data_IF_201537348178
#
_entry.id   IF_201537348178
#
_cell.length_a   1.000
_cell.length_b   1.000
_cell.length_c   1.000
_cell.angle_alpha   90.00
_cell.angle_beta   90.00
_cell.angle_gamma   90.00
#
_symmetry.space_group_name_H-M   'P 1'
#
loop_
_entity.id
_entity.type
_entity.pdbx_description
1 polymer ?
#
# COMPACT_ATOMS: atom_id res chain seq x y z
N UNK A 1 10.78 -10.69 14.82
CA UNK A 1 11.24 -11.86 14.66
C UNK A 1 10.92 -11.80 13.02
N UNK A 2 9.94 -11.75 12.02
CA UNK A 2 9.52 -11.94 10.73
C UNK A 2 10.24 -10.77 10.06
N UNK A 3 10.27 -9.54 10.82
CA UNK A 3 10.93 -8.39 9.86
C UNK A 3 11.89 -8.27 9.80
N UNK A 4 13.00 -8.49 11.10
CA UNK A 4 14.26 -9.20 10.85
C UNK A 4 14.89 -9.80 9.85
N UNK A 5 14.30 -11.04 10.05
CA UNK A 5 14.59 -12.12 9.08
C UNK A 5 14.50 -11.77 7.77
N UNK A 6 13.03 -11.20 6.68
CA UNK A 6 12.81 -10.22 6.23
C UNK A 6 13.77 -9.57 5.37
N UNK A 7 14.94 -8.69 6.44
CA UNK A 7 16.00 -7.71 5.67
C UNK A 7 16.70 -8.24 5.89
N UNK A 8 17.08 -9.85 6.47
CA UNK A 8 18.50 -10.99 6.08
C UNK A 8 18.14 -11.17 5.17
N UNK A 9 17.06 -11.82 4.57
CA UNK A 9 17.15 -12.15 3.62
C UNK A 9 17.26 -11.56 2.31
N UNK A 10 16.92 -10.25 1.85
CA UNK A 10 17.16 -9.33 1.39
C UNK A 10 18.79 -8.83 1.17
N UNK A 11 19.23 -8.29 2.54
CA UNK A 11 20.62 -8.07 2.81
C UNK A 11 21.66 -9.45 1.81
N UNK A 12 20.94 -10.93 2.46
CA UNK A 12 22.10 -11.58 1.85
C UNK A 12 21.85 -12.33 0.06
N UNK A 13 20.70 -11.42 -0.10
CA UNK A 13 20.21 -12.18 -1.47
C UNK A 13 21.37 -10.88 -2.01
N UNK A 14 21.47 -9.80 -1.52
CA UNK A 14 22.36 -8.41 -2.18
C UNK A 14 23.95 -8.93 -2.27
N UNK A 15 24.04 -9.19 -1.56
CA UNK A 15 25.77 -9.91 -1.06
C UNK A 15 26.08 -10.74 -1.88
N UNK A 16 25.09 -11.89 -1.65
CA UNK A 16 25.33 -12.90 -2.35
C UNK A 16 25.09 -13.20 -4.02
N UNK A 17 24.39 -11.90 -4.49
CA UNK A 17 24.12 -11.45 -5.73
C UNK A 17 25.69 -10.67 -6.46
N UNK A 18 26.49 -9.82 -5.11
CA UNK A 18 27.49 -9.17 -5.79
C UNK A 18 28.35 -9.90 -6.16
N UNK A 19 28.38 -11.15 -5.05
CA UNK A 19 29.42 -12.10 -4.94
C UNK A 19 29.42 -13.13 -6.40
N UNK A 20 28.57 -13.65 -6.40
CA UNK A 20 28.51 -14.34 -7.29
C UNK A 20 27.86 -14.52 -8.45
N UNK A 21 27.41 -13.14 -8.75
CA UNK A 21 26.39 -12.77 -9.90
C UNK A 21 27.78 -12.31 -11.04
N UNK A 22 27.35 -12.20 -12.36
CA UNK A 22 27.98 -12.35 -13.49
C UNK A 22 27.49 -10.36 -13.96
N UNK A 23 29.15 -10.05 -13.58
CA UNK A 23 28.73 -8.11 -14.54
C UNK A 23 28.26 -8.23 -15.39
N UNK A 24 27.17 -6.98 -15.72
CA UNK A 24 26.18 -6.77 -16.84
C UNK A 24 27.21 -5.28 -17.13
N UNK A 25 27.50 -4.87 -18.40
CA UNK A 25 27.79 -3.99 -19.21
C UNK A 25 26.30 -2.55 -18.86
N UNK A 26 26.06 -2.36 -17.27
CA UNK A 26 25.35 -1.74 -17.41
C UNK A 26 25.84 -0.15 -16.54
N UNK A 27 25.62 0.91 -17.17
CA UNK A 27 26.38 2.64 -16.40
C UNK A 27 24.84 2.71 -15.34
N UNK A 28 25.05 2.99 -14.38
CA UNK A 28 24.15 3.77 -13.18
C UNK A 28 24.06 5.37 -13.29
N UNK A 29 24.92 5.89 -13.41
CA UNK A 29 25.30 7.35 -14.11
C UNK A 29 24.19 7.79 -14.86
N UNK A 30 23.64 8.91 -14.27
CA UNK A 30 22.33 9.02 -15.10
C UNK A 30 22.92 10.38 -16.63
N UNK A 31 22.02 9.93 -17.80
CA UNK A 31 21.98 10.69 -18.57
C UNK A 31 20.83 11.80 -18.87
N UNK A 32 21.17 12.80 -19.77
CA UNK A 32 20.40 13.92 -19.83
C UNK A 32 18.70 13.39 -20.82
N UNK A 33 19.30 11.69 -21.01
CA UNK A 33 17.62 11.36 -21.69
C UNK A 33 17.31 10.71 -21.03
N UNK A 34 17.31 10.16 -19.69
CA UNK A 34 17.22 9.94 -18.36
C UNK A 34 15.60 10.49 -17.98
N UNK A 35 16.21 12.19 -18.18
CA UNK A 35 15.08 13.39 -17.50
C UNK A 35 13.93 13.00 -18.73
N UNK A 36 13.95 12.70 -19.45
CA UNK A 36 12.89 12.70 -20.96
C UNK A 36 11.80 11.51 -20.27
N UNK A 37 12.23 10.57 -19.55
CA UNK A 37 11.22 9.35 -19.35
C UNK A 37 10.29 9.31 -17.91
N UNK A 38 11.26 10.32 -17.27
CA UNK A 38 10.18 11.03 -15.70
C UNK A 38 8.96 11.92 -16.41
N UNK A 39 9.01 12.20 -17.25
CA UNK A 39 7.52 12.97 -17.36
C UNK A 39 6.55 12.13 -17.86
N UNK A 40 7.24 10.61 -18.71
CA UNK A 40 6.36 9.61 -19.48
C UNK A 40 5.30 9.11 -18.67
N UNK A 41 4.21 8.59 -19.19
CA UNK A 41 3.28 7.22 -18.78
C UNK A 41 4.21 6.47 -18.25
N UNK A 42 5.58 5.43 -18.55
CA UNK A 42 5.68 4.32 -18.13
C UNK A 42 6.49 4.87 -17.11
N UNK A 43 7.05 6.03 -16.57
CA UNK A 43 7.61 6.27 -15.41
C UNK A 43 6.14 6.58 -14.25
N UNK A 44 5.43 7.17 -14.26
CA UNK A 44 4.44 7.45 -14.04
C UNK A 44 3.64 6.28 -13.49
N UNK A 45 3.18 4.89 -14.06
CA UNK A 45 2.97 3.94 -13.95
C UNK A 45 3.54 3.13 -13.18
N UNK A 46 4.95 2.69 -13.20
CA UNK A 46 6.25 2.40 -12.95
C UNK A 46 6.17 2.67 -11.25
N UNK A 47 5.93 4.64 -10.90
CA UNK A 47 5.95 4.22 -9.42
C UNK A 47 4.84 4.04 -9.13
N UNK A 48 3.74 3.35 -9.52
CA UNK A 48 2.46 3.04 -9.05
C UNK A 48 2.78 1.54 -8.15
N UNK A 49 3.62 0.80 -8.86
CA UNK A 49 4.81 -0.65 -8.57
C UNK A 49 5.10 0.07 -7.18
N UNK A 50 6.39 0.75 -7.20
CA UNK A 50 6.86 1.24 -6.50
C UNK A 50 6.07 1.67 -5.26
N UNK A 51 5.20 2.49 -5.49
CA UNK A 51 4.93 3.06 -4.19
C UNK A 51 3.50 2.04 -3.71
N UNK A 52 3.45 0.96 -4.16
CA UNK A 52 2.41 -0.25 -3.70
C UNK A 52 3.72 -1.34 -3.07
N UNK A 53 4.67 -1.04 -3.13
CA UNK A 53 6.28 -1.77 -2.34
C UNK A 53 6.54 -1.10 -1.31
N UNK A 54 6.36 0.50 -1.22
CA UNK A 54 6.35 0.81 0.23
C UNK A 54 5.13 1.03 0.67
N UNK A 55 4.14 0.52 0.36
CA UNK A 55 2.93 0.55 0.92
C UNK A 55 3.07 0.20 2.38
N UNK A 56 2.01 0.29 3.45
CA UNK A 56 1.74 0.53 5.17
C UNK A 56 2.58 1.41 5.52
N UNK A 57 3.12 2.46 5.40
CA UNK A 57 3.45 3.48 6.07
C UNK A 57 2.62 4.29 6.95
N UNK A 58 1.33 4.09 6.57
CA UNK A 58 0.25 4.79 7.42
C UNK A 58 -0.05 4.00 8.54
N UNK A 59 0.50 2.78 9.16
CA UNK A 59 0.08 1.77 10.12
C UNK A 59 0.62 2.40 11.20
N UNK A 60 1.99 2.94 11.03
CA UNK A 60 2.21 3.86 12.46
C UNK A 60 1.18 4.67 12.87
N UNK A 61 0.37 5.22 12.12
CA UNK A 61 -0.71 6.04 12.60
C UNK A 61 -1.90 5.02 13.73
N UNK A 62 -1.79 3.96 13.28
CA UNK A 62 -2.72 3.00 14.08
C UNK A 62 -2.11 2.93 15.61
N UNK A 63 -0.78 3.25 15.61
CA UNK A 63 -0.77 2.72 17.46
C UNK A 63 -0.03 4.25 17.89
N UNK A 64 -0.66 4.83 16.86
CA UNK A 64 0.04 6.60 17.55
C UNK A 64 -0.23 6.69 19.35
N UNK A 65 -1.18 5.93 19.81
CA UNK A 65 -1.66 6.56 21.28
C UNK A 65 -0.94 5.57 22.14
N UNK A 66 -0.23 4.52 21.75
CA UNK A 66 0.68 3.55 22.20
C UNK A 66 2.37 4.35 22.12
N UNK A 67 2.48 5.03 21.55
CA UNK A 67 4.09 5.99 21.30
C UNK A 67 4.08 6.48 22.46
N UNK A 68 4.98 6.51 22.79
CA UNK A 68 5.71 7.57 23.74
C UNK A 68 6.44 8.44 22.89
N UNK A 69 5.81 9.88 23.34
CA UNK A 69 6.05 10.89 22.58
C UNK A 69 5.73 10.92 20.86
N UNK A 70 4.40 10.79 20.74
CA UNK A 70 3.99 10.37 19.19
C UNK A 70 4.51 11.64 18.35
N UNK A 71 4.37 12.78 18.73
CA UNK A 71 4.86 14.28 18.23
C UNK A 71 6.35 13.96 17.41
N UNK A 72 7.27 13.36 18.19
CA UNK A 72 8.87 12.77 17.57
C UNK A 72 9.21 12.01 17.36
N UNK A 73 8.81 10.91 17.78
CA UNK A 73 9.14 9.52 17.86
C UNK A 73 8.55 8.56 16.03
N UNK A 74 7.05 9.21 16.15
CA UNK A 74 6.87 8.51 14.88
C UNK A 74 6.95 9.69 13.62
N UNK A 75 7.20 10.56 13.56
CA UNK A 75 7.89 11.56 12.31
C UNK A 75 9.56 10.81 11.95
N UNK A 76 9.87 10.47 13.13
CA UNK A 76 11.60 10.29 13.34
C UNK A 76 11.44 8.74 12.63
N UNK A 77 10.40 8.15 13.49
CA UNK A 77 10.63 6.53 13.22
C UNK A 77 10.16 6.39 11.35
N UNK A 78 9.59 7.21 10.50
CA UNK A 78 9.27 6.77 9.66
C UNK A 78 10.13 7.55 8.26
N UNK A 79 10.91 8.32 9.26
CA UNK A 79 11.91 8.96 8.26
C UNK A 79 12.91 7.69 8.10
N UNK A 80 13.30 7.09 9.32
CA UNK A 80 14.49 6.35 9.28
C UNK A 80 13.97 4.66 8.58
N UNK A 81 12.84 4.91 8.84
CA UNK A 81 12.13 3.11 8.39
C UNK A 81 12.34 3.48 7.10
N UNK A 82 11.74 4.06 6.44
CA UNK A 82 11.80 4.62 4.91
C UNK A 82 13.09 4.39 4.31
N UNK A 83 13.64 5.64 5.08
CA UNK A 83 15.31 5.47 4.55
C UNK A 83 16.02 3.91 4.47
N UNK A 84 15.57 3.41 5.40
CA UNK A 84 16.21 1.53 5.47
C UNK A 84 15.83 1.05 4.31
N UNK A 85 14.40 0.98 3.72
CA UNK A 85 14.02 0.02 2.68
C UNK A 85 14.14 0.33 1.69
N UNK A 86 14.49 2.35 1.63
CA UNK A 86 15.05 2.75 0.46
C UNK A 86 16.35 1.94 -0.11
N UNK A 87 17.28 2.08 0.88
CA UNK A 87 18.61 1.13 0.33
C UNK A 87 18.37 0.03 0.31
N UNK A 88 17.93 -0.27 0.80
CA UNK A 88 17.56 -2.47 0.92
C UNK A 88 16.71 -2.45 -0.84
N UNK A 89 15.86 -2.05 -0.87
CA UNK A 89 15.19 -1.93 -2.37
C UNK A 89 16.22 -1.46 -3.62
N UNK A 90 16.31 0.00 -3.67
CA UNK A 90 17.69 0.31 -4.50
C UNK A 90 18.82 -0.78 -4.61
N UNK A 91 19.84 -1.19 -3.97
CA UNK A 91 20.30 -2.34 -3.47
C UNK A 91 19.81 -3.37 -4.32
N UNK A 92 18.74 -3.88 -3.76
CA UNK A 92 18.11 -5.39 -4.47
C UNK A 92 17.78 -4.96 -5.84
N UNK A 93 17.27 -4.09 -6.80
CA UNK A 93 17.23 -3.59 -8.09
C UNK A 93 18.20 -3.45 -8.97
N UNK A 94 19.39 -2.70 -8.09
CA UNK A 94 20.35 -2.84 -8.37
C UNK A 94 21.23 -4.11 -9.07
N UNK A 95 20.76 -5.37 -7.95
CA UNK A 95 21.64 -6.28 -8.12
C UNK A 95 21.00 -7.30 -9.21
N UNK A 96 19.41 -7.07 -9.48
CA UNK A 96 18.76 -7.56 -9.88
C UNK A 96 19.81 -6.89 -11.85
N UNK A 97 19.63 -5.71 -11.98
CA UNK A 97 19.94 -5.36 -13.51
C UNK A 97 21.74 -5.58 -13.27
N UNK A 98 22.44 -5.41 -12.58
CA UNK A 98 23.74 -5.78 -12.49
C UNK A 98 23.82 -7.29 -13.03
N UNK A 99 23.32 -8.73 -12.47
CA UNK A 99 23.67 -9.91 -12.53
C UNK A 99 22.61 -10.80 -13.52
N UNK A 100 21.97 -9.85 -14.17
CA UNK A 100 20.63 -10.48 -15.06
C UNK A 100 19.99 -9.39 -15.73
N UNK A 101 19.76 -9.84 -17.59
CA UNK A 101 20.03 -9.12 -18.48
C UNK A 101 18.23 -8.58 -18.39
N UNK A 102 17.90 -7.46 -18.76
CA UNK A 102 16.26 -7.20 -18.94
C UNK A 102 15.39 -7.45 -19.34
N UNK A 103 15.87 -8.34 -20.32
CA UNK A 103 14.81 -8.89 -21.57
C UNK A 103 14.26 -10.31 -20.60
N UNK A 104 15.01 -10.53 -19.61
CA UNK A 104 14.46 -12.03 -18.95
C UNK A 104 13.74 -11.56 -17.82
N UNK A 105 13.94 -10.62 -17.03
CA UNK A 105 13.44 -9.66 -16.46
C UNK A 105 11.71 -8.98 -16.70
N UNK A 106 11.85 -8.65 -18.18
CA UNK A 106 10.71 -7.69 -18.41
C UNK A 106 9.42 -8.76 -18.59
N UNK A 107 8.26 -7.86 -18.05
CA UNK A 107 6.88 -8.72 -17.97
C UNK A 107 6.90 -10.16 -17.24
N UNK A 108 8.34 -10.53 -16.64
CA UNK A 108 7.87 -11.23 -15.67
C UNK A 108 7.58 -10.63 -14.37
N UNK A 109 6.48 -11.49 -13.45
CA UNK A 109 5.80 -11.33 -11.61
C UNK A 109 6.82 -11.81 -11.19
N UNK A 110 7.67 -12.82 -11.00
CA UNK A 110 8.62 -12.98 -10.00
C UNK A 110 10.23 -12.94 -10.60
N UNK A 111 10.55 -11.51 -10.57
CA UNK A 111 11.89 -11.26 -10.65
C UNK A 111 13.09 -11.67 -10.48
N UNK A 112 12.54 -11.86 -8.57
CA UNK A 112 13.46 -12.19 -8.19
C UNK A 112 13.61 -13.82 -7.84
N UNK A 113 13.15 -15.01 -8.78
CA UNK A 113 13.29 -16.26 -8.78
C UNK A 113 14.36 -16.38 -10.28
N UNK A 114 13.93 -15.74 -10.95
CA UNK A 114 14.74 -15.31 -12.50
C UNK A 114 16.22 -14.72 -12.42
N UNK A 115 16.21 -13.83 -11.67
CA UNK A 115 17.79 -13.50 -10.91
C UNK A 115 18.63 -14.36 -10.18
N UNK A 116 17.54 -15.44 -9.30
CA UNK A 116 18.05 -16.24 -8.02
C UNK A 116 18.46 -17.32 -9.18
N UNK A 117 17.71 -17.92 -10.37
CA UNK A 117 18.22 -18.70 -11.27
C UNK A 117 19.57 -18.74 -12.20
N UNK A 118 19.47 -17.31 -12.33
CA UNK A 118 20.80 -16.88 -13.30
C UNK A 118 21.63 -16.40 -12.33
N UNK A 119 22.41 -16.16 -11.19
CA UNK A 119 23.55 -16.26 -10.35
C UNK A 119 23.69 -17.47 -9.81
N UNK A 120 22.21 -18.64 -9.27
CA UNK A 120 22.92 -19.56 -8.62
C UNK A 120 22.36 -20.85 -9.58
N UNK A 121 21.68 -20.58 -10.36
CA UNK A 121 21.74 -21.79 -11.19
C UNK A 121 20.04 -22.21 -10.48
N UNK A 122 19.21 -23.29 -11.37
CA UNK A 122 18.41 -23.69 -11.26
C UNK A 122 17.98 -24.20 -8.98
N UNK A 123 18.74 -24.68 -9.36
CA UNK A 123 18.26 -25.13 -7.78
C UNK A 123 18.43 -23.46 -7.04
N UNK A 124 19.54 -22.80 -6.70
CA UNK A 124 19.26 -21.78 -6.13
C UNK A 124 18.33 -20.79 -6.20
N UNK A 125 17.85 -20.90 -7.96
CA UNK A 125 16.14 -19.92 -8.18
C UNK A 125 15.70 -20.79 -7.20
N UNK A 126 15.38 -21.77 -7.33
CA UNK A 126 14.24 -22.68 -6.29
C UNK A 126 14.12 -22.44 -5.03
N UNK A 127 15.35 -22.24 -4.22
CA UNK A 127 15.14 -22.00 -2.54
C UNK A 127 15.19 -20.45 -2.75
N UNK A 128 15.24 -19.88 -3.42
CA UNK A 128 15.22 -17.92 -3.47
C UNK A 128 13.20 -17.93 -3.83
N UNK A 129 13.11 -18.63 -4.82
CA UNK A 129 11.73 -18.11 -4.82
C UNK A 129 10.83 -19.39 -3.37
N UNK A 130 11.14 -20.24 -2.82
CA UNK A 130 11.12 -21.04 -1.25
C UNK A 130 10.40 -19.79 -0.53
N UNK A 131 12.05 -19.33 -0.60
CA UNK A 131 11.91 -18.31 1.01
C UNK A 131 10.79 -16.87 0.84
N UNK A 132 10.88 -16.76 -0.45
CA UNK A 132 9.59 -15.53 -0.80
C UNK A 132 8.02 -16.15 -0.60
N UNK A 133 7.91 -17.28 -1.36
CA UNK A 133 6.63 -18.21 -0.75
C UNK A 133 6.74 -17.97 0.80
N UNK A 134 7.45 -18.54 1.42
CA UNK A 134 7.39 -18.58 2.84
C UNK A 134 6.74 -17.37 3.93
N UNK A 135 7.80 -15.81 3.04
CA UNK A 135 7.77 -14.51 3.45
C UNK A 135 6.25 -14.95 3.14
N UNK A 136 5.44 -14.55 1.97
CA UNK A 136 3.97 -14.54 1.35
C UNK A 136 3.00 -15.19 2.33
N UNK A 137 3.54 -16.14 2.87
CA UNK A 137 2.34 -16.63 3.87
C UNK A 137 2.21 -15.94 5.02
N UNK A 138 3.06 -14.98 5.42
CA UNK A 138 3.21 -14.03 6.91
C UNK A 138 2.14 -13.23 6.89
N UNK A 139 2.42 -12.51 5.25
CA UNK A 139 1.63 -11.29 4.73
C UNK A 139 -0.01 -12.00 4.55
N UNK A 140 0.05 -12.89 3.59
CA UNK A 140 -1.93 -13.41 3.56
C UNK A 140 -1.98 -13.52 4.78
N UNK A 141 -1.25 -14.16 6.14
CA UNK A 141 -2.46 -14.37 7.46
C UNK A 141 -2.44 -13.10 7.54
N UNK A 142 -1.53 -12.32 8.29
CA UNK A 142 -1.97 -10.97 8.63
C UNK A 142 -3.81 -9.99 7.74
N UNK A 143 -2.92 -10.53 6.80
CA UNK A 143 -4.17 -9.33 5.98
C UNK A 143 -5.40 -10.07 6.16
N UNK A 144 -5.27 -11.40 6.24
CA UNK A 144 -6.50 -12.28 6.17
C UNK A 144 -7.58 -11.93 7.68
N UNK A 145 -6.23 -11.98 8.60
CA UNK A 145 -6.63 -11.34 10.20
C UNK A 145 -7.35 -9.67 10.07
N UNK A 146 -6.86 -8.44 9.95
CA UNK A 146 -6.90 -7.29 9.39
C UNK A 146 -7.95 -6.96 8.71
N UNK A 147 -7.80 -7.58 7.70
CA UNK A 147 -9.26 -7.04 6.73
C UNK A 147 -10.67 -7.21 7.48
N UNK A 148 -11.25 -8.28 7.41
CA UNK A 148 -12.66 -8.66 7.96
C UNK A 148 -13.03 -7.41 9.33
N UNK A 149 -12.19 -7.45 10.33
CA UNK A 149 -12.13 -6.37 11.32
C UNK A 149 -12.38 -4.55 11.37
N UNK A 150 -11.35 -4.68 10.24
CA UNK A 150 -12.21 -3.14 9.49
C UNK A 150 -13.52 -2.97 9.14
N UNK A 151 -13.82 -3.93 8.37
CA UNK A 151 -15.56 -4.16 8.08
C UNK A 151 -16.67 -4.31 9.13
N UNK A 152 -15.88 -5.31 9.66
CA UNK A 152 -16.80 -5.54 11.22
C UNK A 152 -17.07 -3.78 11.69
N UNK A 153 -16.02 -3.25 12.36
CA UNK A 153 -16.02 -1.62 12.95
C UNK A 153 -16.64 -0.95 11.92
N UNK A 154 -16.74 -1.09 10.49
CA UNK A 154 -17.85 -0.25 9.84
C UNK A 154 -18.94 -0.81 9.90
N UNK A 155 -19.16 -2.16 10.03
CA UNK A 155 -20.85 -2.57 10.57
C UNK A 155 -21.40 -2.14 11.90
N UNK A 156 -20.70 -1.96 13.12
CA UNK A 156 -20.65 -1.20 14.17
C UNK A 156 -20.72 0.23 14.08
N UNK A 157 -20.50 0.75 13.30
CA UNK A 157 -20.19 2.65 12.75
C UNK A 157 -21.58 2.84 11.97
N UNK A 158 -21.91 2.11 11.01
CA UNK A 158 -23.01 2.01 9.90
C UNK A 158 -24.11 1.04 10.05
N UNK A 159 -25.52 1.73 9.87
CA UNK A 159 -26.71 0.28 10.42
C UNK A 159 -26.89 -0.01 8.93
N UNK A 160 -26.80 0.31 7.68
CA UNK A 160 -26.69 -0.51 6.51
C UNK A 160 -25.23 -1.41 6.20
N UNK A 161 -24.69 -1.80 7.40
CA UNK A 161 -23.44 -2.47 6.90
C UNK A 161 -23.81 -3.64 8.43
N UNK A 162 -24.86 -3.32 8.98
CA UNK A 162 -25.17 -4.20 10.66
C UNK A 162 -24.55 -5.73 10.38
N UNK A 163 -24.94 -6.01 9.79
CA UNK A 163 -24.77 -7.42 9.20
C UNK A 163 -23.28 -8.24 9.47
N UNK A 164 -22.15 -7.17 8.86
CA UNK A 164 -20.93 -7.43 9.15
C UNK A 164 -20.31 -7.27 10.46
N UNK A 165 -20.81 -6.75 11.68
CA UNK A 165 -20.93 -6.37 12.90
C UNK A 165 -20.78 -8.06 13.83
N UNK A 166 -21.69 -9.12 13.37
CA UNK A 166 -21.63 -9.99 13.98
C UNK A 166 -21.21 -10.86 13.97
N UNK A 167 -20.84 -11.15 15.16
CA UNK A 167 -19.73 -11.88 15.54
C UNK A 167 -19.84 -13.56 16.01
N UNK A 168 -19.13 -14.58 15.74
CA UNK A 168 -19.51 -15.83 16.24
C UNK A 168 -19.39 -15.93 17.62
N UNK A 169 -19.60 -17.34 18.29
CA UNK A 169 -19.47 -17.30 19.81
C UNK A 169 -17.73 -16.90 20.46
N UNK A 170 -16.75 -17.06 19.21
CA UNK A 170 -15.40 -16.88 19.77
C UNK A 170 -15.11 -16.00 18.91
N UNK A 171 -15.65 -14.28 18.98
CA UNK A 171 -15.16 -13.48 18.67
C UNK A 171 -14.93 -13.35 17.53
N UNK A 172 -15.22 -14.04 16.30
CA UNK A 172 -14.78 -13.67 14.76
C UNK A 172 -16.00 -13.63 14.00
N UNK A 173 -15.81 -12.03 13.59
CA UNK A 173 -16.87 -11.48 12.20
C UNK A 173 -16.39 -12.17 11.37
N UNK A 174 -17.76 -13.68 11.37
CA UNK A 174 -17.82 -14.71 10.41
C UNK A 174 -18.10 -14.46 8.70
N UNK A 175 -19.37 -13.45 8.76
CA UNK A 175 -19.91 -12.57 7.85
C UNK A 175 -18.89 -11.61 6.47
N UNK A 176 -18.11 -11.12 7.55
CA UNK A 176 -17.33 -10.01 6.82
C UNK A 176 -15.75 -11.15 6.34
N UNK A 177 -15.15 -12.12 7.15
CA UNK A 177 -14.20 -12.93 6.55
C UNK A 177 -14.87 -13.48 5.06
N UNK A 178 -16.07 -14.25 5.01
CA UNK A 178 -16.68 -15.03 3.84
C UNK A 178 -16.82 -13.32 2.62
N UNK A 179 -17.41 -12.50 3.02
CA UNK A 179 -17.19 -11.27 1.97
C UNK A 179 -15.73 -11.08 1.27
N UNK A 180 -14.78 -11.10 2.22
CA UNK A 180 -13.30 -10.47 1.64
C UNK A 180 -12.87 -11.72 1.13
N UNK A 181 -13.27 -13.10 1.39
CA UNK A 181 -13.12 -14.67 0.69
C UNK A 181 -13.30 -14.56 -0.60
N UNK A 182 -15.18 -13.92 -0.82
CA UNK A 182 -15.89 -13.72 -2.02
C UNK A 182 -14.83 -12.84 -3.25
N UNK A 183 -14.96 -11.60 -2.20
CA UNK A 183 -14.17 -10.57 -2.96
C UNK A 183 -12.95 -10.84 -3.50
N UNK A 184 -12.09 -11.82 -2.54
CA UNK A 184 -10.67 -12.41 -3.13
C UNK A 184 -10.92 -13.69 -4.24
N UNK A 185 -11.54 -14.55 -3.67
CA UNK A 185 -11.76 -15.27 -4.98
C UNK A 185 -12.06 -14.57 -6.32
N UNK A 186 -13.14 -13.77 -6.59
CA UNK A 186 -13.66 -13.20 -7.77
C UNK A 186 -12.31 -12.64 -8.37
N UNK A 187 -11.28 -11.84 -7.74
CA UNK A 187 -10.16 -11.35 -8.19
C UNK A 187 -9.42 -12.24 -8.56
N UNK A 188 -8.98 -13.04 -7.89
CA UNK A 188 -7.79 -13.97 -8.17
C UNK A 188 -8.67 -14.82 -9.52
N UNK A 189 -9.89 -15.14 -9.87
CA UNK A 189 -10.09 -16.03 -11.37
C UNK A 189 -10.54 -15.27 -12.25
N UNK A 190 -10.19 -13.74 -11.97
CA UNK A 190 -10.62 -12.68 -13.62
C UNK A 190 -9.88 -12.07 -13.72
N UNK A 191 -9.02 -11.38 -12.66
CA UNK A 191 -7.74 -10.21 -12.96
C UNK A 191 -6.21 -10.86 -12.79
N UNK A 192 -5.65 -10.15 -13.62
CA UNK A 192 -4.63 -10.03 -13.50
C UNK A 192 -3.58 -9.40 -12.10
N UNK A 193 -2.71 -9.82 -12.24
CA UNK A 193 -1.82 -9.44 -10.81
C UNK A 193 -1.89 -7.37 -10.81
N UNK A 194 -1.02 -6.96 -12.31
CA UNK A 194 -1.42 -6.05 -12.31
C UNK A 194 -2.22 -5.21 -12.20
N UNK A 195 -3.25 -5.41 -13.08
CA UNK A 195 -4.47 -5.25 -13.11
C UNK A 195 -5.13 -4.59 -11.47
N UNK A 196 -5.05 -5.80 -10.60
CA UNK A 196 -5.85 -5.17 -8.89
C UNK A 196 -4.58 -4.38 -8.43
N UNK A 197 -3.29 -4.53 -8.68
CA UNK A 197 -2.48 -3.94 -8.12
C UNK A 197 -3.08 -2.33 -8.56
N UNK A 198 -3.35 -1.81 -10.18
CA UNK A 198 -3.67 -0.76 -10.45
C UNK A 198 -4.45 -0.18 -9.76
N UNK A 199 -5.80 -1.07 -10.10
CA UNK A 199 -6.93 -0.67 -9.25
C UNK A 199 -6.83 -0.29 -7.57
N UNK A 200 -6.13 -1.05 -7.33
CA UNK A 200 -5.68 -0.86 -5.48
C UNK A 200 -5.09 0.14 -5.22
N UNK A 201 -3.88 0.57 -6.16
CA UNK A 201 -3.12 1.93 -5.77
C UNK A 201 -4.21 3.14 -6.32
N UNK A 202 -4.92 3.14 -7.29
CA UNK A 202 -5.56 4.00 -7.38
C UNK A 202 -6.27 4.31 -6.47
N UNK A 203 -7.04 3.97 -5.97
CA UNK A 203 -8.22 4.03 -5.19
C UNK A 203 -7.34 4.32 -3.51
N UNK A 204 -6.12 4.05 -3.31
CA UNK A 204 -5.37 3.98 -2.37
C UNK A 204 -4.94 5.96 -2.10
N UNK A 205 -3.87 6.14 -3.33
CA UNK A 205 -3.27 7.38 -4.33
C UNK A 205 -4.86 8.24 -3.37
N UNK A 206 -5.62 8.15 -4.79
CA UNK A 206 -7.11 8.94 -4.33
C UNK A 206 -7.53 8.96 -2.77
N UNK A 207 -7.42 8.61 -2.56
CA UNK A 207 -8.25 8.85 -0.39
C UNK A 207 -6.47 9.12 0.16
N UNK A 208 -5.56 9.24 -0.44
CA UNK A 208 -4.26 9.48 0.66
C UNK A 208 -4.08 11.23 -0.14
N UNK A 209 -4.42 11.55 -1.74
CA UNK A 209 -4.51 12.63 -1.90
C UNK A 209 -5.56 13.67 -1.21
N UNK A 210 -6.35 13.22 -0.80
CA UNK A 210 -8.03 14.00 -0.49
C UNK A 210 -7.35 13.77 0.73
N UNK A 211 -7.21 13.02 1.78
CA UNK A 211 -6.73 13.49 2.74
C UNK A 211 -5.36 14.44 2.97
N UNK A 212 -4.33 14.89 1.88
CA UNK A 212 -3.49 15.56 2.69
C UNK A 212 -4.10 16.96 1.94
N UNK A 213 -4.97 17.20 1.18
CA UNK A 213 -5.29 18.11 0.47
C UNK A 213 -6.31 19.02 1.71
N UNK A 214 -7.17 18.03 2.67
CA UNK A 214 -7.60 18.28 3.76
C UNK A 214 -6.86 18.77 4.83
N UNK A 215 -4.96 18.46 4.57
CA UNK A 215 -4.72 19.44 6.13
C UNK A 215 -4.18 20.63 5.23
N UNK A 216 -4.19 20.97 4.17
CA UNK A 216 -3.83 22.15 3.53
C UNK A 216 -5.34 23.05 3.70
N UNK A 217 -6.77 22.50 3.73
CA UNK A 217 -7.78 22.93 3.68
C UNK A 217 -8.30 23.53 5.09
N UNK A 218 -7.82 22.32 6.12
CA UNK A 218 -7.76 22.46 7.54
C UNK A 218 -6.92 24.01 7.73
N UNK A 219 -5.82 24.13 7.31
CA UNK A 219 -4.71 25.20 7.58
C UNK A 219 -5.67 26.45 7.46
N UNK A 220 -6.20 26.48 6.12
CA UNK A 220 -7.21 27.80 6.36
C UNK A 220 -8.54 27.79 7.22
N UNK A 221 -8.85 26.85 6.97
CA UNK A 221 -10.53 26.98 7.49
C UNK A 221 -10.39 27.12 9.32
N UNK A 222 -9.35 26.33 9.45
CA UNK A 222 -9.24 26.20 11.56
C UNK A 222 -8.02 26.45 11.80
N UNK A 223 -7.27 27.88 11.21
CA UNK A 223 -5.81 28.17 11.49
C UNK A 223 -5.57 27.95 13.06
N UNK A 224 -6.56 27.64 14.34
CA UNK A 224 -5.99 28.17 15.84
C UNK A 224 -6.43 27.09 16.19
N UNK A 225 -6.64 26.02 15.49
CA UNK A 225 -6.26 24.26 16.18
C UNK A 225 -4.73 23.98 16.41
N UNK A 226 -4.78 23.14 17.69
CA UNK A 226 -3.60 22.97 18.28
C UNK A 226 -3.06 22.01 17.37
N UNK A 227 -2.08 22.33 16.66
CA UNK A 227 -1.37 21.34 15.86
C UNK A 227 0.58 20.81 16.83
N UNK A 228 -0.01 19.42 17.52
CA UNK A 228 1.22 19.21 18.31
C UNK A 228 2.48 18.88 17.13
N UNK A 229 1.86 18.64 16.34
CA UNK A 229 3.08 18.51 15.19
C UNK A 229 2.48 19.13 13.48
N UNK A 230 4.07 19.56 13.08
CA UNK A 230 3.57 20.45 12.15
C UNK A 230 4.40 19.04 11.00
N UNK A 231 3.78 19.45 9.69
CA UNK A 231 4.60 19.22 8.26
C UNK A 231 5.89 19.98 8.18
N UNK A 232 7.05 18.67 8.23
CA UNK A 232 8.26 19.80 7.87
C UNK A 232 7.98 20.17 6.40
N UNK A 233 9.02 21.36 6.00
CA UNK A 233 8.71 21.60 4.27
C UNK A 233 7.47 22.57 4.14
N UNK A 234 6.16 23.23 5.12
CA UNK A 234 5.01 23.12 4.79
C UNK A 234 5.60 24.21 4.25
N UNK A 235 4.45 24.75 3.17
CA UNK A 235 3.36 24.04 2.55
C UNK A 235 4.30 22.92 1.22
N UNK A 236 5.41 23.57 1.26
CA UNK A 236 6.18 22.47 -0.35
C UNK A 236 6.23 21.31 -0.04
N UNK A 237 5.95 20.22 0.99
CA UNK A 237 6.21 18.98 1.02
C UNK A 237 5.05 17.97 1.48
N UNK A 238 3.35 18.95 1.21
CA UNK A 238 2.06 18.44 0.60
C UNK A 238 1.89 18.68 -0.60
N UNK A 239 2.79 19.60 -1.35
CA UNK A 239 2.45 20.62 -2.51
C UNK A 239 3.23 19.43 -3.97
N UNK A 240 4.07 18.94 -3.27
CA UNK A 240 4.49 18.06 -3.92
C UNK A 240 4.36 16.58 -3.86
N UNK A 241 4.00 15.95 -2.93
CA UNK A 241 3.12 14.76 -2.75
C UNK A 241 1.76 14.98 -3.75
N UNK A 242 1.20 16.21 -3.35
CA UNK A 242 0.06 16.40 -4.49
C UNK A 242 0.43 15.75 -5.64
N UNK A 243 1.59 16.82 -6.62
CA UNK A 243 1.91 16.75 -7.44
C UNK A 243 2.11 15.70 -8.26
N UNK A 244 3.04 14.64 -7.36
CA UNK A 244 3.68 13.48 -7.86
C UNK A 244 2.20 12.26 -8.14
N UNK A 245 1.46 12.39 -6.95
CA UNK A 245 0.27 11.82 -6.72
C UNK A 245 -1.25 12.18 -8.07
N UNK A 246 -0.92 13.13 -8.22
CA UNK A 246 -2.08 13.36 -9.87
C UNK A 246 -0.93 13.44 -10.77
N UNK A 247 0.31 13.19 -11.04
CA UNK A 247 0.60 12.95 -11.74
C UNK A 247 0.39 11.36 -12.03
N UNK A 248 0.62 10.56 -11.46
CA UNK A 248 0.73 9.19 -10.99
C UNK A 248 -0.96 9.23 -11.74
N UNK A 249 -2.39 9.51 -10.88
CA UNK A 249 -3.34 9.41 -11.11
C UNK A 249 -3.62 10.02 -12.88
N UNK A 250 -3.04 10.82 -13.13
CA UNK A 250 -3.37 11.31 -14.47
C UNK A 250 -2.99 10.38 -15.60
N UNK A 251 -1.73 9.95 -15.50
CA UNK A 251 -1.68 8.92 -16.26
C UNK A 251 -1.98 7.17 -16.46
N UNK A 252 -2.80 6.87 -14.97
CA UNK A 252 -3.02 5.57 -14.70
C UNK A 252 -4.89 5.96 -15.08
N UNK A 253 -5.32 7.11 -15.09
CA UNK A 253 -6.75 7.37 -15.79
C UNK A 253 -6.51 7.25 -17.31
N UNK A 254 -5.15 7.72 -18.18
CA UNK A 254 -5.19 8.16 -19.87
C UNK A 254 -5.43 6.15 -19.76
N UNK A 255 -4.31 5.62 -19.36
CA UNK A 255 -3.32 4.28 -19.79
C UNK A 255 -4.04 2.90 -19.45
N UNK A 256 -4.73 3.19 -17.95
CA UNK A 256 -5.37 2.00 -17.44
C UNK A 256 -7.08 2.65 -16.92
N UNK A 257 -7.70 3.29 -17.92
CA UNK A 257 -8.86 3.67 -17.46
C UNK A 257 -9.81 2.88 -17.16
N UNK A 258 -10.37 1.49 -17.06
CA UNK A 258 -10.93 0.37 -15.98
C UNK A 258 -10.81 0.40 -15.06
N UNK A 259 -9.56 0.21 -15.01
CA UNK A 259 -9.06 0.10 -13.38
C UNK A 259 -9.12 1.33 -12.73
N UNK A 260 -8.70 2.29 -13.27
CA UNK A 260 -9.04 3.71 -12.66
C UNK A 260 -10.63 4.40 -11.87
N UNK A 261 -11.19 3.73 -13.20
CA UNK A 261 -12.73 3.91 -12.84
C UNK A 261 -13.73 3.02 -12.04
N UNK A 262 -12.71 1.96 -12.33
CA UNK A 262 -13.36 0.87 -10.88
C UNK A 262 -12.93 1.15 -9.12
N UNK A 263 -11.61 1.73 -9.23
CA UNK A 263 -11.22 2.23 -7.75
C UNK A 263 -12.11 3.53 -7.66
N UNK A 264 -12.18 4.15 -8.40
CA UNK A 264 -13.56 5.45 -8.35
C UNK A 264 -15.17 5.17 -7.82
N UNK A 265 -15.44 4.20 -8.53
CA UNK A 265 -16.43 3.40 -8.47
C UNK A 265 -16.87 3.02 -7.27
N UNK A 266 -15.51 2.09 -6.12
CA UNK A 266 -15.35 1.71 -5.17
C UNK A 266 -15.57 2.86 -4.36
N UNK A 267 -14.93 3.93 -4.31
CA UNK A 267 -14.91 4.99 -3.31
C UNK A 267 -16.21 5.80 -3.35
N UNK A 268 -17.13 6.19 -4.53
CA UNK A 268 -18.21 6.56 -4.76
C UNK A 268 -19.18 5.76 -4.11
N UNK A 269 -19.31 4.11 -4.21
CA UNK A 269 -20.33 3.55 -3.81
C UNK A 269 -20.08 3.35 -1.97
N UNK A 270 -18.84 3.79 -1.40
CA UNK A 270 -18.55 3.85 -0.11
C UNK A 270 -19.21 5.27 0.50
N UNK A 271 -19.48 6.06 -0.59
CA UNK A 271 -20.46 7.39 -0.44
C UNK A 271 -21.30 6.96 -0.14
N UNK A 272 -22.16 6.76 -1.56
CA UNK A 272 -23.56 6.03 -1.42
C UNK A 272 -24.20 5.52 -0.27
N UNK A 273 -23.17 4.22 0.58
CA UNK A 273 -23.30 3.55 1.99
C UNK A 273 -23.95 4.17 2.49
N UNK A 274 -22.44 5.46 3.15
CA UNK A 274 -22.61 6.26 4.10
C UNK A 274 -23.94 7.44 4.18
N UNK A 275 -23.96 7.89 3.16
CA UNK A 275 -25.10 8.88 2.82
C UNK A 275 -26.58 7.48 3.16
N UNK A 276 -26.89 6.52 2.84
CA UNK A 276 -28.03 5.78 2.90
C UNK A 276 -27.86 5.32 4.60
N UNK A 277 -26.86 5.00 5.18
CA UNK A 277 -26.76 4.89 6.89
C UNK A 277 -27.15 6.05 7.41
N UNK A 278 -26.42 7.29 7.48
CA UNK A 278 -26.89 8.22 8.31
C UNK A 278 -28.31 8.23 7.85
N UNK A 279 -28.88 8.85 7.05
CA UNK A 279 -30.35 8.46 6.76
C UNK A 279 -30.90 7.58 7.35
N UNK A 280 -30.84 6.34 7.61
CA UNK A 280 -31.25 5.44 8.63
C UNK A 280 -30.80 5.42 9.94
N UNK A 281 -30.24 6.00 9.99
CA UNK A 281 -29.76 6.63 11.67
C UNK A 281 -30.89 7.88 11.64
N UNK A 282 -31.20 8.98 11.24
CA UNK A 282 -32.07 9.85 11.26
C UNK A 282 -33.11 9.39 11.51
N UNK A 283 -33.24 8.35 10.67
CA UNK A 283 -34.96 7.96 11.04
C UNK A 283 -35.45 6.94 11.92
N UNK A 284 -34.61 6.29 12.99
CA UNK A 284 -34.66 5.97 14.35
C UNK A 284 -34.82 7.28 15.09
N UNK A 285 -36.59 7.31 15.43
CA UNK A 285 -35.63 7.92 16.92
C UNK A 285 -35.42 7.36 18.21
N UNK A 286 -34.74 8.01 18.82
CA UNK A 286 -33.76 7.64 20.12
C UNK A 286 -35.06 7.09 21.03
N UNK A 287 -35.53 5.82 20.91
CA UNK A 287 -36.20 5.26 22.36
C UNK A 287 -35.84 6.02 23.41
N UNK A 288 -37.03 6.85 24.00
CA UNK A 288 -36.27 7.52 25.00
C UNK A 288 -35.82 7.03 26.62
N UNK A 289 -34.82 7.53 26.47
CA UNK A 289 -34.21 7.05 27.78
C UNK A 289 -35.12 7.54 29.00
N UNK A 290 -35.96 6.62 29.56
CA UNK A 290 -36.74 6.72 30.50
C UNK A 290 -35.96 7.01 31.78
N UNK A 291 -35.93 7.67 32.01
CA UNK A 291 -35.75 8.39 33.55
C UNK A 291 -36.26 7.56 34.20
N UNK A 292 -35.65 6.71 35.33
CA UNK A 292 -36.75 6.01 36.39
C UNK A 292 -36.78 7.08 37.49
N UNK A 293 -37.52 7.20 38.03
CA UNK A 293 -37.59 8.02 39.22
C UNK A 293 -36.74 7.80 40.64
#
# INVERSE_FOLDING_TARGET
VSTVLKVLLIAGFVVAGLAYGTPQDISFAPRLEDLQHITGAPFAIGLVFVMYSYSGWNASTYIMNEVREPQRTVPISLFAATLIVLLLYVALNAVFLYTTPMDKMAGQVEVALVAGTHIFGEQGGRIVGGLICFGLISTISAMTWIGPRVTKVMGEDLPALAIFAKETRNGVPAVAILLQLAIVTVLIFTQSFESVLDYIQFSLTLSSFLAVLGVIVLRFRQPALPRPYRSWGYPLTPLVFMGVTGFMMFYLITDRPLQSLAGLATLLAGLVVYALSTRMKAAKPSEGVSIGE
#
